data_IF_867965427152
#
_entry.id   IF_867965427152
#
_cell.length_a   1.000
_cell.length_b   1.000
_cell.length_c   1.000
_cell.angle_alpha   90.00
_cell.angle_beta   90.00
_cell.angle_gamma   90.00
#
_symmetry.space_group_name_H-M   'P 1'
#
loop_
_entity.id
_entity.type
_entity.pdbx_description
1 polymer ?
#
# COMPACT_ATOMS: atom_id res chain seq x y z
N UNK A 1 4.66 76.60 2.52
CA UNK A 1 4.83 77.54 1.58
C UNK A 1 4.94 77.11 0.23
N UNK A 2 4.00 76.94 -0.86
CA UNK A 2 4.61 76.11 -1.81
C UNK A 2 4.88 77.53 -2.93
N UNK A 3 5.58 77.35 -3.55
CA UNK A 3 6.09 78.51 -4.82
C UNK A 3 5.58 78.54 -5.41
N UNK A 4 4.43 78.98 -6.15
CA UNK A 4 3.70 78.84 -7.73
C UNK A 4 4.33 79.28 -8.41
N UNK A 5 4.85 79.10 -10.12
CA UNK A 5 5.66 79.77 -10.71
C UNK A 5 4.02 80.43 -11.71
N UNK A 6 3.92 82.04 -11.20
CA UNK A 6 3.16 82.99 -11.90
C UNK A 6 2.99 83.09 -13.20
N UNK A 7 2.46 83.32 -14.03
CA UNK A 7 2.51 84.19 -14.97
C UNK A 7 2.56 83.75 -16.53
N UNK A 8 2.29 82.12 -16.76
CA UNK A 8 2.26 81.96 -18.07
C UNK A 8 0.96 81.65 -18.88
N UNK A 9 0.78 83.34 -19.52
CA UNK A 9 -0.78 83.59 -20.45
C UNK A 9 -0.70 83.02 -21.82
N UNK A 10 -1.28 81.99 -21.79
CA UNK A 10 -1.76 81.64 -23.30
C UNK A 10 -1.87 83.37 -24.48
N UNK A 11 -1.46 83.66 -25.55
CA UNK A 11 -1.81 84.24 -26.97
C UNK A 11 -2.88 85.25 -26.77
N UNK A 12 -3.99 84.45 -26.47
CA UNK A 12 -5.09 84.73 -26.50
C UNK A 12 -6.15 84.97 -24.98
N UNK A 13 -4.98 85.23 -23.81
CA UNK A 13 -5.26 85.86 -22.67
C UNK A 13 -5.96 85.43 -21.74
N UNK A 14 -6.30 83.79 -21.96
CA UNK A 14 -7.02 83.14 -20.73
C UNK A 14 -5.61 82.67 -19.83
N UNK A 15 -6.15 82.44 -18.44
CA UNK A 15 -4.86 81.83 -17.91
C UNK A 15 -4.93 80.27 -17.81
N UNK A 16 -3.87 79.74 -17.85
CA UNK A 16 -3.90 78.13 -18.09
C UNK A 16 -4.40 77.72 -16.52
N UNK A 17 -4.84 76.41 -16.78
CA UNK A 17 -5.01 75.89 -15.36
C UNK A 17 -4.13 75.81 -14.89
N UNK A 18 -4.01 75.50 -13.71
CA UNK A 18 -2.57 74.79 -13.16
C UNK A 18 -2.34 73.34 -13.36
N UNK A 19 -0.86 72.94 -14.21
CA UNK A 19 -0.57 72.14 -14.52
C UNK A 19 -0.07 71.32 -12.67
N UNK A 20 -1.05 70.57 -12.37
CA UNK A 20 -0.50 69.44 -11.39
C UNK A 20 0.85 68.89 -11.71
N UNK A 21 2.21 69.00 -10.68
CA UNK A 21 3.20 68.52 -10.75
C UNK A 21 3.12 66.73 -11.42
N UNK A 22 2.07 66.43 -12.33
CA UNK A 22 2.92 65.26 -12.48
C UNK A 22 3.55 64.75 -13.70
N UNK A 23 4.98 65.83 -13.52
CA UNK A 23 6.19 65.61 -13.67
C UNK A 23 7.10 65.08 -12.49
N UNK A 24 6.80 64.81 -11.52
CA UNK A 24 7.19 64.04 -10.20
C UNK A 24 7.51 62.47 -11.38
N UNK A 25 8.91 62.57 -11.21
CA UNK A 25 9.39 61.60 -11.49
C UNK A 25 9.12 59.93 -10.64
N UNK A 26 7.57 59.57 -10.56
CA UNK A 26 7.51 58.30 -9.99
C UNK A 26 8.28 57.24 -9.92
N UNK A 27 9.58 57.12 -9.22
CA UNK A 27 10.59 56.65 -9.21
C UNK A 27 9.36 55.75 -8.26
N UNK A 28 8.81 54.29 -8.81
CA UNK A 28 8.20 53.48 -7.82
C UNK A 28 8.80 52.69 -6.81
N UNK A 29 8.91 53.14 -5.47
CA UNK A 29 9.83 52.68 -4.89
C UNK A 29 10.14 51.36 -4.64
N UNK A 30 11.42 51.23 -4.91
CA UNK A 30 11.88 49.15 -4.79
C UNK A 30 11.36 48.98 -5.78
N UNK A 31 11.57 48.50 -7.10
CA UNK A 31 11.62 47.59 -7.94
C UNK A 31 11.78 46.54 -7.75
N UNK A 32 12.87 46.33 -7.29
CA UNK A 32 13.61 45.28 -6.97
C UNK A 32 12.85 44.46 -5.24
N UNK A 33 11.43 44.69 -4.80
CA UNK A 33 10.56 43.92 -4.16
C UNK A 33 9.80 43.48 -5.17
N UNK A 34 9.64 44.39 -6.12
CA UNK A 34 8.88 43.20 -7.25
C UNK A 34 8.94 42.49 -8.06
N UNK A 35 10.16 42.69 -8.52
CA UNK A 35 11.39 41.64 -9.36
C UNK A 35 11.10 40.34 -8.09
N UNK A 36 11.55 40.20 -6.82
CA UNK A 36 11.75 39.29 -5.92
C UNK A 36 10.13 38.82 -5.94
N UNK A 37 8.75 39.42 -5.13
CA UNK A 37 7.92 39.22 -5.31
C UNK A 37 7.31 38.11 -6.30
N UNK A 38 7.79 38.48 -7.54
CA UNK A 38 7.52 37.88 -8.88
C UNK A 38 7.96 36.86 -9.28
N UNK A 39 9.24 36.16 -8.52
CA UNK A 39 10.11 35.57 -8.95
C UNK A 39 9.94 34.32 -7.46
N UNK A 40 8.95 34.80 -6.50
CA UNK A 40 8.60 33.81 -5.55
C UNK A 40 7.51 33.73 -6.11
N UNK A 41 6.73 34.24 -6.38
CA UNK A 41 5.45 33.70 -6.98
C UNK A 41 5.35 32.92 -7.92
N UNK A 42 6.41 32.88 -9.23
CA UNK A 42 7.29 31.66 -10.07
C UNK A 42 7.78 30.80 -9.77
N UNK A 43 8.22 30.59 -8.10
CA UNK A 43 9.00 29.45 -8.00
C UNK A 43 7.68 28.68 -6.98
N UNK A 44 6.62 29.67 -6.14
CA UNK A 44 5.61 28.79 -5.71
C UNK A 44 4.63 27.97 -6.85
N UNK A 45 4.33 28.88 -7.95
CA UNK A 45 3.88 28.43 -8.93
C UNK A 45 4.55 26.89 -9.92
N UNK A 46 5.87 26.96 -10.05
CA UNK A 46 6.66 26.20 -10.48
C UNK A 46 6.62 24.39 -9.78
N UNK A 47 7.15 24.84 -8.31
CA UNK A 47 7.10 23.93 -7.12
C UNK A 47 5.38 23.11 -7.05
N UNK A 48 4.64 24.20 -7.57
CA UNK A 48 3.01 23.61 -6.94
C UNK A 48 2.95 22.99 -8.47
N UNK A 49 3.39 23.30 -9.47
CA UNK A 49 3.19 22.66 -10.77
C UNK A 49 3.97 21.08 -10.77
N UNK A 50 5.03 21.37 -10.37
CA UNK A 50 6.01 20.46 -9.97
C UNK A 50 5.42 18.91 -9.06
N UNK A 51 4.69 19.33 -7.94
CA UNK A 51 4.47 18.86 -6.78
C UNK A 51 3.08 17.69 -7.37
N UNK A 52 2.01 18.56 -8.24
CA UNK A 52 0.84 18.46 -9.18
C UNK A 52 1.55 17.26 -10.27
N UNK A 53 2.69 17.61 -10.85
CA UNK A 53 3.11 16.48 -11.77
C UNK A 53 3.49 15.42 -11.47
N UNK A 54 4.60 14.86 -10.08
CA UNK A 54 4.94 14.23 -9.28
C UNK A 54 3.65 14.24 -7.92
N UNK A 55 2.53 14.05 -7.96
CA UNK A 55 2.11 13.50 -7.24
C UNK A 55 1.72 11.84 -7.30
N UNK A 56 1.93 11.20 -6.61
CA UNK A 56 1.35 9.91 -6.42
C UNK A 56 0.77 9.22 -5.51
N UNK A 57 -0.97 8.96 -5.55
CA UNK A 57 -1.54 8.69 -4.67
C UNK A 57 -1.30 7.20 -4.20
N UNK A 58 -2.24 7.52 -2.71
CA UNK A 58 -1.70 6.48 -1.97
C UNK A 58 -1.96 5.38 -2.69
N UNK A 59 -2.87 5.11 -3.00
CA UNK A 59 -3.19 3.70 -3.97
C UNK A 59 -2.01 3.21 -4.43
N UNK A 60 -1.49 4.29 -5.66
CA UNK A 60 -0.63 4.21 -6.11
C UNK A 60 0.87 3.95 -5.32
N UNK A 61 1.24 4.06 -4.52
CA UNK A 61 2.24 4.51 -4.03
C UNK A 61 2.21 2.78 -3.25
N UNK A 62 0.98 2.52 -2.54
CA UNK A 62 0.71 1.47 -2.06
C UNK A 62 0.87 0.14 -2.88
N UNK A 63 0.65 0.47 -4.15
CA UNK A 63 0.70 -0.83 -5.20
C UNK A 63 2.36 -1.15 -5.27
N UNK A 64 3.13 0.53 -5.62
CA UNK A 64 4.09 0.01 -5.93
C UNK A 64 5.17 -0.30 -4.85
N UNK A 65 4.70 -0.54 -3.60
CA UNK A 65 5.19 -0.98 -2.03
C UNK A 65 5.29 -2.63 -1.93
N UNK A 66 4.39 -2.96 -2.66
CA UNK A 66 4.33 -4.84 -2.97
C UNK A 66 5.15 -5.14 -3.95
N UNK A 67 5.98 -5.90 -3.26
CA UNK A 67 7.39 -6.28 -4.34
C UNK A 67 6.99 -7.91 -4.24
N UNK A 68 6.78 -8.55 -5.91
CA UNK A 68 6.25 -9.67 -5.98
C UNK A 68 7.76 -10.73 -5.98
N UNK A 69 7.60 -11.52 -4.87
CA UNK A 69 8.89 -12.29 -4.71
C UNK A 69 8.62 -14.09 -5.22
N UNK A 70 9.43 -14.51 -5.81
CA UNK A 70 9.29 -15.82 -6.41
C UNK A 70 9.60 -17.16 -5.43
N UNK A 71 8.77 -16.76 -4.52
CA UNK A 71 9.25 -17.83 -3.35
C UNK A 71 8.24 -17.97 -2.46
N UNK A 72 7.36 -18.77 -1.59
CA UNK A 72 6.54 -18.67 -1.02
C UNK A 72 6.50 -17.56 0.36
N UNK A 73 5.79 -17.96 1.44
CA UNK A 73 6.66 -17.09 3.02
C UNK A 73 7.63 -17.70 3.34
N UNK A 74 8.15 -18.91 3.22
CA UNK A 74 8.91 -19.68 4.25
C UNK A 74 10.48 -19.46 3.51
N UNK A 75 10.28 -18.56 2.39
CA UNK A 75 11.26 -18.69 1.52
C UNK A 75 11.91 -19.53 0.88
N UNK A 76 10.72 -20.92 0.25
CA UNK A 76 10.78 -21.62 -0.22
C UNK A 76 10.05 -21.95 -1.67
N UNK A 77 10.65 -22.24 -2.53
CA UNK A 77 9.64 -22.14 -4.43
C UNK A 77 9.60 -24.08 -4.69
N UNK A 78 8.72 -24.12 -5.30
CA UNK A 78 8.75 -25.21 -6.01
C UNK A 78 8.87 -24.93 -7.37
N UNK A 79 9.94 -25.31 -8.03
CA UNK A 79 10.52 -25.87 -9.19
C UNK A 79 9.05 -26.43 -10.50
N UNK A 80 9.77 -26.26 -11.33
CA UNK A 80 9.18 -26.82 -12.67
C UNK A 80 8.66 -28.52 -12.70
N UNK A 81 9.98 -28.85 -11.92
CA UNK A 81 10.07 -30.10 -12.11
C UNK A 81 9.51 -30.57 -10.81
N UNK A 82 8.65 -29.89 -9.84
CA UNK A 82 8.05 -30.29 -8.58
C UNK A 82 9.45 -30.46 -7.43
N UNK A 83 10.25 -29.74 -7.37
CA UNK A 83 11.34 -29.97 -6.44
C UNK A 83 10.99 -28.52 -5.85
N UNK A 84 11.33 -29.15 -4.22
CA UNK A 84 11.57 -27.47 -3.47
C UNK A 84 12.72 -27.05 -3.32
N UNK A 85 12.91 -25.76 -3.61
CA UNK A 85 14.09 -24.85 -3.14
C UNK A 85 14.58 -23.76 -2.34
N UNK A 86 15.17 -23.71 -1.66
CA UNK A 86 15.42 -22.44 -0.54
C UNK A 86 16.15 -21.12 -1.33
N UNK A 87 15.30 -20.36 -1.86
CA UNK A 87 15.28 -19.61 -2.87
C UNK A 87 15.09 -17.91 -2.19
N UNK A 88 14.12 -17.67 -1.11
CA UNK A 88 14.97 -16.96 -0.20
C UNK A 88 14.67 -16.27 1.21
N UNK A 89 15.55 -15.94 1.74
CA UNK A 89 15.86 -16.27 3.32
C UNK A 89 14.15 -16.65 4.15
N UNK A 90 14.67 -17.62 5.23
CA UNK A 90 13.40 -17.76 6.33
C UNK A 90 13.04 -16.35 6.86
N UNK A 91 11.57 -16.89 7.12
CA UNK A 91 11.23 -15.32 7.92
C UNK A 91 11.77 -15.17 9.14
N UNK A 92 12.81 -13.79 9.57
CA UNK A 92 13.19 -13.35 10.70
C UNK A 92 11.68 -12.94 11.85
N UNK A 93 12.45 -12.26 13.00
CA UNK A 93 11.48 -11.69 13.78
C UNK A 93 10.94 -10.46 13.64
N UNK A 94 11.24 -9.67 12.84
CA UNK A 94 11.10 -8.82 12.22
C UNK A 94 10.20 -8.87 11.03
N UNK A 95 9.67 -10.00 10.85
CA UNK A 95 8.69 -10.89 9.61
C UNK A 95 7.32 -11.17 10.33
N UNK A 96 6.22 -10.77 9.92
CA UNK A 96 5.21 -11.20 9.78
C UNK A 96 4.73 -12.00 8.36
N UNK A 97 4.56 -13.35 8.56
CA UNK A 97 3.83 -14.48 7.36
C UNK A 97 2.41 -14.06 7.88
N UNK A 98 2.05 -14.32 6.57
CA UNK A 98 0.43 -14.92 6.64
C UNK A 98 0.24 -16.33 6.04
N UNK A 99 -0.73 -16.78 7.03
CA UNK A 99 -1.07 -18.30 6.85
C UNK A 99 -2.07 -18.31 6.58
N UNK A 100 -2.54 -19.06 5.24
CA UNK A 100 -3.93 -19.03 4.33
C UNK A 100 -4.86 -20.45 5.27
N UNK A 101 -4.88 -20.33 6.33
CA UNK A 101 -5.74 -21.19 7.42
C UNK A 101 -6.88 -21.83 6.79
N UNK A 102 -7.13 -22.78 7.02
CA UNK A 102 -8.80 -23.29 7.05
C UNK A 102 -9.27 -23.18 8.52
N UNK A 103 -10.40 -22.50 8.74
CA UNK A 103 -11.09 -21.97 9.66
C UNK A 103 -11.48 -23.73 10.92
N UNK A 104 -11.31 -24.63 9.88
CA UNK A 104 -11.44 -26.79 10.10
C UNK A 104 -10.22 -26.56 11.50
N UNK A 105 -9.05 -26.24 10.81
CA UNK A 105 -7.99 -26.80 11.18
C UNK A 105 -8.03 -25.58 12.81
N UNK A 106 -8.37 -24.12 12.76
CA UNK A 106 -8.44 -23.57 14.06
C UNK A 106 -9.23 -24.36 14.98
N UNK A 107 -10.34 -24.82 14.82
CA UNK A 107 -11.04 -25.04 15.55
C UNK A 107 -11.30 -26.60 16.28
N UNK A 108 -10.49 -27.25 15.37
CA UNK A 108 -9.87 -28.79 15.72
C UNK A 108 -8.42 -28.85 16.35
N UNK A 109 -7.68 -29.09 15.28
CA UNK A 109 -6.76 -29.24 15.06
C UNK A 109 -5.42 -28.45 13.95
N UNK A 110 -4.35 -28.38 14.42
CA UNK A 110 -3.40 -27.98 12.80
C UNK A 110 -2.81 -28.88 12.73
N UNK A 111 -3.00 -30.50 13.46
CA UNK A 111 -2.63 -31.87 12.37
C UNK A 111 -3.51 -32.00 11.32
N UNK A 112 -2.81 -32.77 10.13
CA UNK A 112 -3.04 -32.87 8.96
C UNK A 112 -3.17 -31.65 7.53
N UNK A 113 -2.99 -30.25 8.36
CA UNK A 113 -2.72 -28.97 7.38
C UNK A 113 -1.18 -29.10 6.46
N UNK A 114 -1.60 -29.34 4.86
CA UNK A 114 -0.80 -29.40 4.33
C UNK A 114 -0.45 -27.73 3.43
N UNK A 115 0.42 -28.17 2.86
CA UNK A 115 0.85 -26.76 1.45
C UNK A 115 1.64 -25.81 2.56
N UNK A 116 1.22 -24.51 2.27
CA UNK A 116 1.80 -23.10 3.52
C UNK A 116 1.59 -22.99 4.72
N UNK A 117 0.27 -23.51 5.53
CA UNK A 117 -0.32 -23.69 6.55
C UNK A 117 0.56 -24.68 7.22
N UNK A 118 0.67 -26.28 6.56
CA UNK A 118 1.42 -26.77 6.68
C UNK A 118 3.13 -26.93 7.15
N UNK A 119 3.27 -25.97 6.73
CA UNK A 119 5.03 -25.43 6.67
C UNK A 119 5.37 -24.42 7.81
N UNK A 120 4.27 -23.49 7.62
CA UNK A 120 4.13 -22.75 8.84
C UNK A 120 3.74 -23.14 10.30
N UNK A 121 2.71 -24.06 10.89
CA UNK A 121 2.61 -25.36 11.94
C UNK A 121 4.02 -25.61 12.03
N UNK A 122 4.49 -26.01 11.24
CA UNK A 122 5.99 -27.00 11.67
C UNK A 122 6.83 -26.08 12.26
N UNK A 123 7.10 -24.81 11.33
CA UNK A 123 8.24 -23.67 11.75
C UNK A 123 7.66 -23.23 13.22
N UNK A 124 6.92 -23.15 13.32
CA UNK A 124 6.32 -22.45 15.33
C UNK A 124 6.46 -23.39 15.60
N UNK A 125 6.04 -24.67 16.15
CA UNK A 125 5.53 -25.68 16.61
C UNK A 125 4.53 -26.00 16.96
N UNK A 126 3.71 -25.06 16.57
CA UNK A 126 2.20 -25.99 16.35
C UNK A 126 2.03 -26.68 16.12
N UNK A 127 1.85 -28.00 17.25
CA UNK A 127 1.06 -29.50 17.64
C UNK A 127 -0.22 -29.73 18.12
N UNK A 128 -0.67 -28.43 18.81
CA UNK A 128 -1.93 -29.07 19.71
C UNK A 128 -2.78 -28.22 19.11
N UNK A 129 -4.07 -26.99 19.48
CA UNK A 129 -5.01 -26.59 20.05
C UNK A 129 -4.16 -25.34 19.44
N UNK A 130 -4.55 -24.09 18.86
CA UNK A 130 -4.59 -22.60 18.13
C UNK A 130 -4.73 -22.25 19.58
N UNK A 131 -3.93 -20.95 20.07
CA UNK A 131 -4.29 -20.49 20.69
C UNK A 131 -5.70 -19.33 21.03
N UNK A 132 -6.02 -19.40 22.15
CA UNK A 132 -7.27 -19.18 22.55
C UNK A 132 -7.69 -17.48 22.04
N UNK A 133 -6.80 -16.79 21.69
CA UNK A 133 -7.05 -15.09 20.70
C UNK A 133 -7.23 -15.56 19.37
N UNK A 134 -6.38 -16.34 19.09
CA UNK A 134 -6.62 -16.70 17.41
C UNK A 134 -8.05 -17.44 17.38
N UNK A 135 -8.59 -18.52 17.97
CA UNK A 135 -9.47 -18.92 17.92
C UNK A 135 -11.01 -18.22 18.35
N UNK A 136 -10.74 -17.07 19.08
CA UNK A 136 -12.20 -16.41 19.42
C UNK A 136 -12.13 -15.15 18.54
N UNK A 137 -11.04 -15.17 17.84
CA UNK A 137 -11.05 -13.61 16.31
C UNK A 137 -11.45 -14.61 15.16
N UNK A 138 -11.02 -15.45 15.15
CA UNK A 138 -11.61 -16.45 13.68
C UNK A 138 -12.93 -17.04 13.99
N UNK A 139 -14.19 -16.12 13.22
CA UNK A 139 -15.37 -16.90 13.24
C UNK A 139 -15.61 -16.96 11.58
N UNK A 140 -15.31 -16.27 10.98
CA UNK A 140 -15.72 -16.52 9.36
C UNK A 140 -14.90 -16.27 8.25
N UNK A 141 -15.08 -16.52 7.40
CA UNK A 141 -14.24 -16.14 5.89
C UNK A 141 -14.07 -14.96 5.47
N UNK A 142 -12.51 -14.55 5.86
CA UNK A 142 -12.29 -12.56 5.66
C UNK A 142 -11.27 -12.76 6.78
N UNK A 143 -11.51 -13.42 8.06
CA UNK A 143 -11.33 -13.45 9.46
C UNK A 143 -9.60 -13.20 9.41
N UNK A 144 -9.03 -12.48 10.27
CA UNK A 144 -7.58 -12.51 10.23
C UNK A 144 -7.06 -12.24 11.50
N UNK A 145 -6.16 -13.09 12.33
CA UNK A 145 -5.68 -12.95 13.10
C UNK A 145 -4.00 -12.69 13.16
N UNK A 146 -3.14 -11.74 13.76
CA UNK A 146 -1.54 -12.11 13.98
C UNK A 146 -2.01 -12.76 15.54
N UNK A 147 -0.39 -13.56 15.47
CA UNK A 147 -0.48 -14.20 16.73
C UNK A 147 1.06 -14.64 16.80
N UNK A 148 1.95 -13.89 17.61
CA UNK A 148 3.33 -14.28 18.27
C UNK A 148 3.65 -15.65 18.91
N UNK A 149 4.29 -16.26 18.28
CA UNK A 149 4.91 -17.43 18.84
C UNK A 149 6.39 -17.73 19.15
N UNK A 150 6.68 -18.50 20.25
CA UNK A 150 7.79 -18.49 20.54
C UNK A 150 8.02 -17.85 21.80
N UNK A 151 9.32 -17.83 22.62
CA UNK A 151 9.72 -16.93 23.73
C UNK A 151 10.87 -15.73 23.35
N UNK A 152 10.56 -14.66 23.64
CA UNK A 152 11.58 -13.88 23.49
C UNK A 152 13.00 -14.16 23.53
N UNK A 153 13.58 -14.94 24.82
CA UNK A 153 14.68 -15.46 25.29
C UNK A 153 14.78 -17.01 24.31
N UNK A 154 14.65 -17.41 23.29
CA UNK A 154 14.37 -18.34 22.48
C UNK A 154 15.68 -18.19 21.46
N UNK A 155 16.48 -19.66 21.39
CA UNK A 155 17.30 -19.05 20.45
C UNK A 155 16.86 -18.78 18.64
N UNK A 156 15.68 -19.18 19.15
CA UNK A 156 14.64 -18.86 17.43
C UNK A 156 13.73 -18.26 16.90
N UNK A 157 13.98 -17.50 18.33
CA UNK A 157 13.57 -15.51 18.46
C UNK A 157 11.97 -15.68 18.27
N UNK A 158 11.52 -14.82 18.43
CA UNK A 158 9.34 -14.94 18.28
C UNK A 158 9.79 -14.87 16.41
N UNK A 159 8.03 -15.04 16.70
CA UNK A 159 7.70 -15.85 15.00
C UNK A 159 6.15 -15.21 15.32
N UNK A 160 6.04 -13.82 13.96
CA UNK A 160 5.14 -13.42 13.79
C UNK A 160 3.95 -14.34 12.95
N UNK A 161 2.71 -14.43 12.94
CA UNK A 161 2.04 -15.23 12.21
C UNK A 161 0.58 -14.10 11.96
N UNK A 162 0.21 -13.54 11.06
CA UNK A 162 -0.69 -13.35 10.73
C UNK A 162 -2.15 -14.75 10.21
N UNK A 163 -3.00 -15.13 10.98
CA UNK A 163 -3.64 -16.62 9.93
C UNK A 163 -4.84 -16.05 9.11
N UNK A 164 -5.34 -16.31 8.54
CA UNK A 164 -6.46 -15.29 7.61
C UNK A 164 -6.89 -16.53 6.88
N UNK A 165 -8.40 -16.59 7.02
CA UNK A 165 -9.36 -17.37 6.50
C UNK A 165 -10.02 -16.86 4.85
N UNK A 166 -9.59 -17.59 4.26
CA UNK A 166 -9.90 -16.97 2.85
C UNK A 166 -11.05 -17.84 1.98
N UNK A 167 -11.83 -17.31 1.15
CA UNK A 167 -12.42 -17.88 0.60
C UNK A 167 -11.85 -19.45 -0.32
N UNK A 168 -12.75 -20.00 -0.80
CA UNK A 168 -12.88 -21.17 -1.50
C UNK A 168 -13.87 -21.10 -2.85
N UNK A 169 -12.89 -21.01 -3.54
CA UNK A 169 -12.99 -20.55 -4.82
C UNK A 169 -13.95 -21.73 -5.56
N UNK A 170 -13.73 -23.02 -5.40
CA UNK A 170 -13.97 -24.10 -5.90
C UNK A 170 -15.71 -24.42 -5.29
N UNK A 171 -15.74 -23.80 -4.05
CA UNK A 171 -17.49 -23.70 -3.75
C UNK A 171 -18.33 -22.27 -4.57
N UNK A 172 -18.69 -22.99 -5.68
CA UNK A 172 -20.12 -21.96 -5.71
C UNK A 172 -19.69 -21.72 -7.11
N UNK A 173 -19.87 -20.36 -7.99
CA UNK A 173 -20.16 -19.65 -9.18
C UNK A 173 -19.58 -18.31 -8.58
N UNK A 174 -18.37 -18.01 -8.67
CA UNK A 174 -17.71 -16.87 -8.26
C UNK A 174 -17.65 -15.72 -10.01
N UNK A 175 -18.08 -14.63 -10.19
CA UNK A 175 -17.42 -13.28 -10.97
C UNK A 175 -15.91 -13.16 -10.37
N UNK A 176 -15.10 -12.00 -11.20
CA UNK A 176 -13.77 -12.20 -10.71
C UNK A 176 -14.16 -10.46 -10.06
N UNK A 177 -15.38 -9.80 -9.96
CA UNK A 177 -15.53 -8.86 -8.94
C UNK A 177 -16.32 -9.47 -7.60
N UNK A 178 -17.01 -10.62 -7.56
CA UNK A 178 -17.58 -10.66 -6.09
C UNK A 178 -15.96 -11.70 -5.72
N UNK A 179 -15.06 -12.24 -6.54
CA UNK A 179 -13.93 -12.91 -5.96
C UNK A 179 -13.18 -12.17 -4.95
N UNK A 180 -13.17 -10.80 -6.00
CA UNK A 180 -12.04 -9.35 -5.41
C UNK A 180 -12.58 -8.85 -4.53
N UNK A 181 -13.90 -8.47 -3.96
CA UNK A 181 -14.40 -8.66 -3.05
C UNK A 181 -14.54 -8.81 -1.71
N UNK A 182 -14.25 -10.22 -2.03
CA UNK A 182 -14.40 -10.63 -0.69
C UNK A 182 -12.96 -11.30 -0.27
N UNK A 183 -12.00 -11.31 -1.42
CA UNK A 183 -10.63 -11.54 -1.03
C UNK A 183 -10.39 -10.29 -0.69
N UNK A 184 -10.82 -8.59 -0.72
CA UNK A 184 -10.31 -7.42 -0.18
C UNK A 184 -10.84 -7.50 1.47
N UNK A 185 -11.63 -8.19 1.53
CA UNK A 185 -12.24 -8.16 3.33
C UNK A 185 -10.97 -8.94 4.05
N UNK A 186 -10.61 -10.17 3.56
CA UNK A 186 -9.08 -11.10 3.91
C UNK A 186 -7.86 -9.78 4.03
N UNK A 187 -7.79 -9.34 2.94
CA UNK A 187 -6.50 -8.59 2.91
C UNK A 187 -6.66 -7.42 3.86
N UNK A 188 -7.89 -6.58 4.04
CA UNK A 188 -7.86 -5.61 4.66
C UNK A 188 -7.31 -6.03 5.84
N UNK A 189 -8.08 -6.86 6.32
CA UNK A 189 -7.99 -7.48 7.96
C UNK A 189 -6.22 -8.26 7.82
N UNK A 190 -5.70 -8.48 7.34
CA UNK A 190 -4.67 -8.84 6.97
C UNK A 190 -3.78 -7.55 7.33
N UNK A 191 -4.21 -6.05 6.72
CA UNK A 191 -3.13 -5.54 7.08
C UNK A 191 -3.36 -4.67 8.37
N UNK A 192 -4.73 -4.71 8.50
CA UNK A 192 -4.48 -3.98 9.73
C UNK A 192 -4.02 -4.73 11.18
N UNK A 193 -4.24 -6.06 10.59
CA UNK A 193 -3.19 -6.85 11.81
C UNK A 193 -1.53 -6.86 11.31
N UNK A 194 -1.36 -6.66 10.53
CA UNK A 194 -0.03 -6.21 9.99
C UNK A 194 0.41 -5.10 10.88
N UNK A 195 -0.18 -3.72 11.05
CA UNK A 195 0.11 -2.39 11.84
C UNK A 195 -0.17 -2.69 13.27
N UNK A 196 -0.90 -3.41 13.62
CA UNK A 196 -0.65 -4.03 14.95
C UNK A 196 0.39 -5.14 15.37
N UNK A 197 1.05 -5.85 14.12
CA UNK A 197 1.97 -6.34 14.91
C UNK A 197 3.57 -5.56 15.03
N UNK A 198 3.95 -4.20 14.50
CA UNK A 198 4.70 -3.57 14.24
C UNK A 198 5.92 -4.29 13.93
N UNK A 199 5.81 -5.57 12.98
CA UNK A 199 6.58 -5.76 12.21
C UNK A 199 7.54 -5.23 10.73
N UNK A 200 8.31 -5.02 10.64
CA UNK A 200 8.94 -3.81 9.32
C UNK A 200 8.60 -4.55 8.09
N UNK A 201 7.98 -6.09 8.27
CA UNK A 201 7.80 -6.42 6.49
C UNK A 201 6.82 -7.59 6.79
N UNK A 202 6.00 -7.49 5.83
CA UNK A 202 4.86 -8.55 5.60
C UNK A 202 4.86 -9.28 4.46
N UNK A 203 5.07 -10.55 4.51
CA UNK A 203 4.63 -11.45 3.61
C UNK A 203 3.88 -12.11 3.02
N UNK A 204 2.92 -11.85 2.25
CA UNK A 204 1.80 -12.28 1.98
C UNK A 204 1.95 -13.55 1.12
N UNK A 205 0.95 -14.58 1.42
CA UNK A 205 0.75 -15.38 0.22
C UNK A 205 -0.18 -14.76 -0.82
N UNK A 206 -0.47 -14.66 -1.85
CA UNK A 206 -1.48 -15.08 -2.63
C UNK A 206 -2.94 -15.54 -1.86
N UNK A 207 -3.80 -15.01 -1.07
CA UNK A 207 -4.56 -15.91 -0.84
C UNK A 207 -5.90 -16.65 -1.57
N UNK A 208 -6.61 -17.61 -1.24
CA UNK A 208 -7.25 -18.81 -2.36
C UNK A 208 -6.53 -19.18 -3.54
N UNK A 209 -4.78 -19.00 -3.50
CA UNK A 209 -4.29 -19.47 -4.69
C UNK A 209 -4.00 -21.63 -4.31
N UNK A 210 -3.65 -21.75 -4.95
CA UNK A 210 -3.29 -23.58 -5.74
C UNK A 210 -4.75 -23.89 -6.11
N UNK A 211 -4.80 -24.98 -4.88
CA UNK A 211 -6.31 -25.88 -4.71
C UNK A 211 -7.36 -25.10 -4.96
N UNK A 212 -7.48 -23.91 -3.87
CA UNK A 212 -8.39 -23.09 -3.59
C UNK A 212 -9.18 -21.94 -4.62
N UNK A 213 -8.13 -21.51 -5.74
CA UNK A 213 -8.31 -21.24 -6.72
C UNK A 213 -9.71 -21.48 -7.71
N UNK A 214 -9.85 -23.04 -7.47
CA UNK A 214 -10.64 -23.27 -8.65
C UNK A 214 -10.80 -23.02 -10.07
N UNK A 215 -12.37 -22.71 -10.40
CA UNK A 215 -12.28 -22.05 -11.91
C UNK A 215 -11.67 -20.68 -12.11
N UNK A 216 -10.95 -20.11 -11.09
CA UNK A 216 -10.25 -18.57 -11.12
C UNK A 216 -9.12 -18.69 -10.84
N UNK A 217 -8.79 -19.71 -11.39
CA UNK A 217 -6.98 -19.71 -11.15
C UNK A 217 -6.57 -19.12 -12.08
N UNK A 218 -6.75 -18.55 -13.33
CA UNK A 218 -5.59 -17.84 -14.61
C UNK A 218 -6.45 -16.48 -14.35
N UNK A 219 -7.16 -16.38 -13.67
CA UNK A 219 -7.72 -14.74 -13.05
C UNK A 219 -7.12 -13.94 -11.76
N UNK A 220 -6.79 -15.20 -11.30
CA UNK A 220 -6.28 -14.60 -9.58
C UNK A 220 -5.60 -13.89 -9.73
N UNK A 221 -4.39 -13.76 -10.60
CA UNK A 221 -3.39 -12.49 -10.17
C UNK A 221 -4.25 -11.13 -9.81
N UNK A 222 -5.04 -11.15 -11.29
CA UNK A 222 -5.80 -9.76 -11.13
C UNK A 222 -6.68 -9.86 -10.27
N UNK A 223 -7.62 -10.71 -9.71
CA UNK A 223 -8.50 -10.82 -8.63
C UNK A 223 -7.36 -9.84 -7.48
N UNK A 224 -6.12 -10.59 -7.58
CA UNK A 224 -5.45 -10.40 -6.30
C UNK A 224 -5.21 -9.03 -6.17
N UNK A 225 -4.71 -8.45 -7.45
CA UNK A 225 -4.25 -7.37 -7.72
C UNK A 225 -5.19 -6.34 -7.05
N UNK A 226 -6.50 -6.26 -7.81
CA UNK A 226 -8.26 -5.30 -7.26
C UNK A 226 -8.12 -5.71 -5.51
N UNK A 227 -8.07 -6.86 -4.96
CA UNK A 227 -8.67 -7.30 -4.29
C UNK A 227 -7.56 -6.45 -2.87
N UNK A 228 -6.21 -6.22 -3.60
CA UNK A 228 -5.79 -5.62 -2.63
C UNK A 228 -5.61 -3.74 -2.31
N UNK A 229 -5.66 -4.24 -3.75
CA UNK A 229 -5.98 -2.26 -3.87
C UNK A 229 -7.54 -1.79 -3.44
N UNK A 230 -8.62 -2.69 -2.86
CA UNK A 230 -9.77 -2.43 -2.64
C UNK A 230 -9.37 -2.39 -0.87
N UNK A 231 -9.07 -3.72 -0.53
CA UNK A 231 -8.32 -3.59 0.64
C UNK A 231 -7.65 -2.21 1.47
N UNK A 232 -6.73 -1.83 0.48
CA UNK A 232 -6.40 -0.90 1.19
C UNK A 232 -7.19 0.12 1.44
N UNK A 233 -7.63 1.03 0.47
CA UNK A 233 -9.23 1.45 0.36
C UNK A 233 -9.95 1.58 1.67
N UNK A 234 -9.98 0.33 2.09
CA UNK A 234 -10.98 0.13 2.99
C UNK A 234 -10.46 0.62 4.66
N UNK A 235 -9.14 0.46 4.78
CA UNK A 235 -7.96 0.92 5.92
C UNK A 235 -9.06 2.21 6.56
N UNK A 236 -8.79 2.03 7.47
CA UNK A 236 -8.55 3.35 7.95
C UNK A 236 -7.52 4.05 7.97
N UNK A 237 -7.44 5.58 7.97
CA UNK A 237 -6.85 6.65 7.88
C UNK A 237 -5.18 6.59 8.35
N UNK A 238 -5.12 5.95 9.33
CA UNK A 238 -3.68 5.64 10.21
C UNK A 238 -3.48 4.60 9.52
N UNK A 239 -3.88 3.41 9.89
CA UNK A 239 -3.44 2.37 9.21
C UNK A 239 -2.62 2.62 7.77
N UNK A 240 -3.46 3.23 7.10
CA UNK A 240 -2.94 3.38 5.48
C UNK A 240 -1.56 4.36 5.69
N UNK A 241 -1.35 5.11 6.15
CA UNK A 241 -0.21 6.31 7.21
C UNK A 241 0.31 5.60 6.97
N UNK A 242 0.04 4.34 8.44
CA UNK A 242 1.36 3.44 8.88
C UNK A 242 2.18 2.06 7.78
N UNK A 243 0.92 1.60 7.21
CA UNK A 243 1.59 0.97 5.48
C UNK A 243 2.55 1.47 4.56
N UNK A 244 2.11 2.39 4.51
CA UNK A 244 2.66 3.25 3.62
C UNK A 244 4.13 3.98 4.10
N UNK A 245 4.68 3.94 5.29
CA UNK A 245 5.75 4.63 5.87
C UNK A 245 7.04 3.83 5.05
N UNK A 246 8.09 4.38 5.09
CA UNK A 246 9.40 3.86 3.81
C UNK A 246 10.15 2.82 4.88
N UNK A 247 9.80 2.63 5.94
CA UNK A 247 10.39 1.15 6.60
C UNK A 247 9.91 0.05 6.42
N UNK A 248 8.68 0.42 6.38
CA UNK A 248 7.75 -1.07 5.85
C UNK A 248 7.51 -1.41 4.70
N UNK A 249 7.59 -2.82 4.64
CA UNK A 249 8.09 -3.78 3.42
C UNK A 249 6.93 -4.35 3.31
N UNK A 250 6.00 -4.67 2.20
CA UNK A 250 5.09 -5.58 1.77
C UNK A 250 5.81 -6.69 0.46
N UNK A 251 5.49 -7.59 0.75
CA UNK A 251 6.18 -8.94 -0.25
C UNK A 251 5.05 -9.86 -0.70
N UNK A 252 4.58 -9.97 -1.63
CA UNK A 252 3.49 -10.79 -2.33
C UNK A 252 4.49 -12.17 -2.85
N UNK A 253 4.50 -13.28 -1.76
CA UNK A 253 5.11 -14.34 -1.66
C UNK A 253 4.82 -15.28 -2.93
N UNK A 254 5.20 -15.18 -3.99
CA UNK A 254 4.36 -16.34 -4.94
C UNK A 254 5.43 -17.73 -4.84
N UNK A 255 4.65 -19.37 -4.78
CA UNK A 255 4.89 -20.15 -4.42
C UNK A 255 5.77 -20.95 -5.49
N UNK A 256 4.86 -21.16 -6.72
CA UNK A 256 5.10 -22.18 -7.49
C UNK A 256 5.61 -20.92 -8.77
N UNK A 257 6.92 -21.76 -9.42
CA UNK A 257 7.48 -20.65 -10.21
C UNK A 257 6.99 -20.11 -11.85
N UNK A 258 6.08 -21.23 -11.88
CA UNK A 258 5.10 -21.06 -13.02
C UNK A 258 4.06 -19.58 -12.96
N UNK A 259 3.76 -19.76 -11.76
CA UNK A 259 2.65 -18.39 -11.39
C UNK A 259 3.19 -17.29 -11.20
N UNK A 260 4.56 -17.09 -10.95
CA UNK A 260 5.18 -15.73 -10.55
C UNK A 260 5.20 -14.92 -11.91
N UNK A 261 5.50 -15.25 -13.05
CA UNK A 261 5.33 -14.30 -14.35
C UNK A 261 3.76 -13.57 -14.31
N UNK A 262 2.81 -14.77 -13.92
CA UNK A 262 1.49 -14.16 -14.20
C UNK A 262 1.17 -12.92 -12.91
N UNK A 263 1.91 -13.25 -11.90
CA UNK A 263 1.16 -11.89 -10.67
C UNK A 263 2.46 -10.74 -11.04
N UNK A 264 4.02 -11.17 -11.32
CA UNK A 264 4.46 -10.15 -11.60
C UNK A 264 3.85 -9.36 -12.89
N UNK A 265 3.17 -9.58 -14.22
CA UNK A 265 2.74 -9.32 -14.62
C UNK A 265 1.28 -8.37 -14.63
N UNK A 266 0.55 -8.88 -13.59
CA UNK A 266 -0.42 -8.39 -13.32
C UNK A 266 -0.24 -6.94 -12.44
N UNK A 267 0.55 -7.58 -11.55
CA UNK A 267 1.02 -6.13 -10.82
C UNK A 267 1.48 -4.88 -11.22
N UNK A 268 2.72 -5.79 -12.74
CA UNK A 268 3.29 -4.39 -13.43
C UNK A 268 1.87 -3.84 -14.34
N UNK A 269 1.36 -4.05 -15.27
CA UNK A 269 0.21 -3.99 -16.07
C UNK A 269 -0.52 -3.06 -15.50
N UNK A 270 -1.58 -3.54 -14.37
CA UNK A 270 -2.81 -3.25 -14.16
C UNK A 270 -2.94 -1.58 -13.99
N UNK A 271 -3.88 -1.18 -14.49
CA UNK A 271 -4.16 0.58 -13.52
C UNK A 271 -4.16 0.55 -12.26
N UNK A 272 -3.92 1.82 -11.20
CA UNK A 272 -4.38 2.17 -10.08
C UNK A 272 -5.40 2.56 -10.54
N UNK A 273 -6.56 2.27 -10.67
CA UNK A 273 -8.23 2.55 -11.05
C UNK A 273 -8.39 3.30 -12.35
N UNK A 274 -9.47 2.92 -12.99
CA UNK A 274 -9.88 3.58 -13.72
C UNK A 274 -11.61 3.78 -13.06
N UNK A 275 -11.53 5.02 -11.94
CA UNK A 275 -12.61 5.69 -11.44
C UNK A 275 -13.66 5.47 -12.27
N UNK A 276 -14.77 4.51 -12.47
CA UNK A 276 -16.15 4.95 -12.99
C UNK A 276 -17.17 5.54 -11.67
#
# INVERSE_FOLDING_TARGET
MVAYLEGQVTRDGRTRAPRHLFGANYRKPFPWIRVSLGLAAMAAAAHSAYRRMNYVSPQEQFLRKIAIRPYGVMGTQMTLQGSLRQDGPKPDDSMAITDPCDLMHIFTSPAGASGTSGAIYKWVGLAKSFPGDVVMAMSKVGDAKHYRYGQEDSAAGEKHVIHVSAPDFRQGIWSEREAAIELSRAYRNVLHEYVTSECDTLRMVPLSDGVQAGPLYNQLPAITHSALLMAFEQLHLFDKEYVLRDKKNLELCVFMNREWDMFNNAFASLPIGASS
#
